data_IF_350477766659
#
_entry.id   IF_350477766659
#
_cell.length_a   1.000
_cell.length_b   1.000
_cell.length_c   1.000
_cell.angle_alpha   90.00
_cell.angle_beta   90.00
_cell.angle_gamma   90.00
#
_symmetry.space_group_name_H-M   'P 1'
#
loop_
_entity.id
_entity.type
_entity.pdbx_description
1 polymer ?
#
# COMPACT_ATOMS: atom_id res chain seq x y z
N UNK A 1 25.81 1.53 9.37
CA UNK A 1 24.57 1.45 9.11
C UNK A 1 23.52 2.22 9.87
N UNK A 2 22.94 2.70 9.55
CA UNK A 2 21.38 2.79 10.20
C UNK A 2 20.97 1.97 10.81
N UNK A 3 20.26 1.13 11.95
CA UNK A 3 19.27 0.65 12.04
C UNK A 3 18.11 0.80 11.62
N UNK A 4 17.37 2.13 10.74
CA UNK A 4 16.09 2.42 10.73
C UNK A 4 16.57 3.06 9.45
N UNK A 5 15.54 2.33 8.11
CA UNK A 5 15.52 3.46 7.11
C UNK A 5 14.36 4.36 6.76
N UNK A 6 14.19 5.55 6.10
CA UNK A 6 12.92 5.92 6.01
C UNK A 6 12.56 6.28 4.47
N UNK A 7 11.50 5.75 4.22
CA UNK A 7 10.53 5.51 3.18
C UNK A 7 10.04 6.60 2.97
N UNK A 8 9.35 6.91 1.93
CA UNK A 8 7.78 8.14 1.84
C UNK A 8 7.31 7.46 0.83
N UNK A 9 5.43 7.54 1.02
CA UNK A 9 4.79 7.34 -0.17
C UNK A 9 4.71 8.61 -1.27
N UNK A 10 4.90 8.45 -2.30
CA UNK A 10 4.65 9.30 -3.41
C UNK A 10 3.39 10.18 -3.23
N UNK A 11 2.15 9.72 -2.47
CA UNK A 11 0.80 10.17 -2.34
C UNK A 11 1.10 11.60 -2.10
N UNK A 12 2.58 12.36 -1.50
CA UNK A 12 2.58 13.68 -1.38
C UNK A 12 2.64 14.67 -2.53
N UNK A 13 2.77 13.73 -3.90
CA UNK A 13 2.98 14.88 -4.64
C UNK A 13 2.13 14.15 -6.16
N UNK A 14 1.79 12.71 -5.84
CA UNK A 14 1.40 12.41 -6.83
C UNK A 14 -0.31 11.41 -6.55
N UNK A 15 -1.35 11.68 -6.90
CA UNK A 15 -2.64 11.02 -6.18
C UNK A 15 -3.04 9.39 -6.74
N UNK A 16 -2.76 8.30 -6.65
CA UNK A 16 -3.44 7.19 -6.89
C UNK A 16 -4.98 7.41 -7.24
N UNK A 17 -5.17 7.43 -5.90
CA UNK A 17 -6.94 7.53 -5.83
C UNK A 17 -7.79 8.70 -7.05
N UNK A 18 -7.07 9.87 -6.80
CA UNK A 18 -7.44 11.04 -7.83
C UNK A 18 -6.53 11.10 -8.57
N UNK A 19 -6.34 10.60 -10.06
CA UNK A 19 -5.18 11.22 -10.78
C UNK A 19 -4.81 12.58 -11.13
N UNK A 20 -5.87 13.31 -11.52
CA UNK A 20 -6.05 14.68 -11.30
C UNK A 20 -4.96 15.52 -10.34
N UNK A 21 -5.14 15.31 -9.31
CA UNK A 21 -4.19 15.64 -8.35
C UNK A 21 -2.85 15.48 -8.48
N UNK A 22 -1.84 16.47 -8.59
CA UNK A 22 0.02 16.17 -8.83
C UNK A 22 -0.45 15.27 -10.31
N UNK A 23 -1.46 15.52 -11.12
CA UNK A 23 -1.12 14.73 -12.73
C UNK A 23 -0.08 15.87 -12.87
N UNK A 24 0.30 16.64 -13.16
CA UNK A 24 1.41 17.26 -14.01
C UNK A 24 2.51 16.98 -13.37
N UNK A 25 2.63 16.75 -11.78
CA UNK A 25 4.04 17.07 -11.13
C UNK A 25 4.64 15.47 -11.89
N UNK A 26 5.99 15.57 -12.24
CA UNK A 26 6.72 14.66 -12.73
C UNK A 26 7.12 13.27 -11.93
N UNK A 27 7.02 12.21 -12.34
CA UNK A 27 8.10 11.47 -11.24
C UNK A 27 9.29 11.89 -10.83
N UNK A 28 10.11 12.70 -11.52
CA UNK A 28 11.50 12.87 -11.37
C UNK A 28 11.66 14.00 -10.17
N UNK A 29 10.51 15.28 -10.14
CA UNK A 29 9.97 16.15 -9.33
C UNK A 29 9.68 15.27 -7.90
N UNK A 30 9.13 14.15 -7.96
CA UNK A 30 8.43 13.61 -6.46
C UNK A 30 9.88 13.07 -6.35
N UNK A 31 10.63 11.85 -6.72
CA UNK A 31 12.28 11.60 -6.33
C UNK A 31 13.33 12.84 -5.99
N UNK A 32 13.26 13.44 -6.78
CA UNK A 32 14.65 14.76 -6.30
C UNK A 32 13.94 15.28 -4.88
N UNK A 33 12.65 15.91 -4.53
CA UNK A 33 12.32 16.54 -3.41
C UNK A 33 12.26 15.37 -2.59
N UNK A 34 12.01 14.46 -2.44
CA UNK A 34 11.94 13.32 -1.30
C UNK A 34 13.60 12.83 -1.09
N UNK A 35 14.25 12.79 -2.15
CA UNK A 35 15.99 12.79 -1.61
C UNK A 35 16.01 13.97 -1.14
N UNK A 36 15.77 14.95 -0.94
CA UNK A 36 16.47 16.21 -0.86
C UNK A 36 15.78 16.35 0.48
N UNK A 37 14.65 15.99 0.87
CA UNK A 37 14.03 16.03 2.35
C UNK A 37 14.76 14.81 3.20
N UNK A 38 15.50 13.84 2.73
CA UNK A 38 16.62 13.05 3.14
C UNK A 38 16.01 11.83 3.18
N UNK A 39 14.64 11.67 2.22
CA UNK A 39 14.23 10.10 2.51
C UNK A 39 15.31 9.20 2.18
N UNK A 40 15.10 7.70 2.24
CA UNK A 40 16.57 6.62 1.38
C UNK A 40 15.59 5.89 0.54
N UNK A 41 14.19 6.53 -0.01
CA UNK A 41 13.62 5.43 -1.22
C UNK A 41 11.76 5.64 -0.98
N UNK A 42 11.20 5.11 -1.67
CA UNK A 42 9.81 5.29 -2.10
C UNK A 42 8.94 3.99 -2.37
N UNK A 43 7.42 4.26 -1.73
CA UNK A 43 6.86 3.41 -1.71
C UNK A 43 6.34 2.96 -3.69
N UNK A 44 6.28 2.43 -4.12
CA UNK A 44 5.95 2.37 -5.28
C UNK A 44 4.42 3.05 -5.81
N UNK A 45 4.51 4.06 -6.20
CA UNK A 45 3.10 5.05 -6.83
C UNK A 45 2.78 4.06 -8.28
N UNK A 46 1.52 5.36 -8.56
CA UNK A 46 1.28 4.93 -9.98
C UNK A 46 1.92 5.60 -11.14
N UNK A 47 3.39 6.32 -11.24
CA UNK A 47 3.62 7.00 -12.11
C UNK A 47 5.54 6.21 -12.06
N UNK A 48 5.56 5.07 -11.20
CA UNK A 48 6.36 4.10 -11.09
C UNK A 48 6.54 3.18 -12.40
N UNK A 49 7.88 2.82 -13.30
CA UNK A 49 7.92 1.71 -14.26
C UNK A 49 7.52 0.60 -13.42
N UNK A 50 6.80 -0.40 -14.00
CA UNK A 50 6.26 -1.77 -13.43
C UNK A 50 7.30 -2.69 -14.08
N UNK A 51 8.30 -2.33 -14.74
CA UNK A 51 9.44 -3.42 -14.55
C UNK A 51 10.70 -3.33 -13.85
N UNK A 52 11.27 -4.54 -13.55
CA UNK A 52 12.65 -4.51 -12.58
C UNK A 52 13.43 -3.28 -12.81
N UNK A 53 14.07 -3.66 -13.89
CA UNK A 53 14.88 -2.66 -14.39
C UNK A 53 14.97 -1.36 -14.54
N UNK A 54 13.61 -1.24 -15.02
CA UNK A 54 13.11 0.62 -15.40
C UNK A 54 13.34 1.05 -13.93
N UNK A 55 12.49 0.23 -13.05
CA UNK A 55 12.48 0.98 -11.77
C UNK A 55 13.10 0.84 -10.89
N UNK A 56 14.54 -0.26 -10.50
CA UNK A 56 15.78 0.17 -9.91
C UNK A 56 16.31 1.19 -10.74
N UNK A 57 16.15 1.37 -11.99
CA UNK A 57 17.08 2.65 -12.65
C UNK A 57 16.57 3.50 -12.22
N UNK A 58 15.25 4.15 -12.67
CA UNK A 58 15.09 5.41 -11.82
C UNK A 58 15.27 5.85 -10.68
N UNK A 59 15.04 4.54 -9.79
CA UNK A 59 15.16 5.15 -8.39
C UNK A 59 16.34 5.65 -7.98
N UNK A 60 17.57 4.22 -8.76
CA UNK A 60 19.02 4.41 -8.18
C UNK A 60 19.74 5.53 -8.87
N UNK A 61 19.01 6.44 -9.97
CA UNK A 61 19.43 7.54 -10.53
C UNK A 61 19.38 8.69 -9.57
N UNK A 62 18.72 8.57 -8.31
CA UNK A 62 18.59 9.39 -7.34
C UNK A 62 18.94 9.22 -5.94
N UNK A 63 19.83 8.03 -5.92
CA UNK A 63 20.19 7.43 -4.62
C UNK A 63 18.48 7.09 -3.50
N UNK A 64 18.05 6.70 -4.33
CA UNK A 64 16.94 6.10 -3.40
C UNK A 64 16.89 4.63 -3.75
N UNK A 65 15.48 3.96 -3.03
CA UNK A 65 15.47 2.49 -2.86
C UNK A 65 13.70 2.49 -3.43
N UNK A 66 13.46 0.96 -4.07
CA UNK A 66 11.89 0.87 -2.79
C UNK A 66 11.88 0.22 -1.78
N UNK A 67 10.94 0.90 -0.86
CA UNK A 67 10.85 0.64 0.34
C UNK A 67 9.59 -0.47 0.17
N UNK A 68 8.50 -0.08 -0.04
CA UNK A 68 7.23 -0.80 -0.32
C UNK A 68 6.29 -1.19 -1.66
N UNK A 69 5.51 -1.80 -1.30
CA UNK A 69 4.41 -0.84 -2.32
C UNK A 69 2.68 -1.31 -1.83
N UNK A 70 2.00 -0.56 -2.07
CA UNK A 70 0.47 -0.82 -1.46
C UNK A 70 -0.21 -2.04 -2.67
N UNK A 71 -1.01 -2.78 -2.01
CA UNK A 71 -1.72 -4.15 -2.65
C UNK A 71 -3.21 -3.34 -1.84
N UNK A 72 -4.12 -3.65 -3.20
CA UNK A 72 -5.61 -2.74 -3.02
C UNK A 72 -6.50 -4.65 -3.03
N UNK A 73 -6.61 -5.44 -2.07
CA UNK A 73 -6.92 -6.66 -1.57
C UNK A 73 -8.54 -6.69 -1.82
N UNK A 74 -9.25 -7.50 -2.58
CA UNK A 74 -10.51 -8.43 -2.92
C UNK A 74 -11.42 -9.39 -2.34
N UNK A 75 -10.91 -10.05 -0.91
CA UNK A 75 -10.81 -10.91 -0.26
C UNK A 75 -12.39 -11.37 0.03
N UNK A 76 -13.21 -9.92 -0.08
CA UNK A 76 -14.71 -10.27 0.13
C UNK A 76 -15.69 -10.65 -1.30
N UNK A 77 -14.72 -10.26 -2.20
CA UNK A 77 -15.24 -10.80 -3.81
C UNK A 77 -14.51 -11.72 -4.20
N UNK A 78 -13.47 -11.91 -3.85
CA UNK A 78 -12.49 -13.28 -4.25
C UNK A 78 -11.95 -14.15 -3.18
N UNK A 79 -11.84 -15.77 -3.58
CA UNK A 79 -11.64 -16.79 -2.78
C UNK A 79 -9.76 -16.33 -2.64
N UNK A 80 -9.47 -16.70 -1.49
CA UNK A 80 -7.93 -16.70 -1.00
C UNK A 80 -6.94 -17.05 -2.12
N UNK A 81 -7.42 -18.01 -2.51
CA UNK A 81 -6.66 -18.94 -3.83
C UNK A 81 -6.31 -17.53 -5.05
N UNK A 82 -7.68 -17.19 -5.45
CA UNK A 82 -7.73 -16.10 -6.56
C UNK A 82 -7.11 -14.85 -6.10
N UNK A 83 -7.22 -14.48 -4.52
CA UNK A 83 -6.00 -13.05 -4.41
C UNK A 83 -4.75 -13.31 -4.33
N UNK A 84 -4.33 -14.53 -4.03
CA UNK A 84 -3.05 -15.16 -3.86
C UNK A 84 -2.30 -15.29 -5.49
N UNK A 85 -3.49 -15.56 -6.19
CA UNK A 85 -3.05 -15.38 -7.73
C UNK A 85 -3.15 -14.36 -8.54
N UNK A 86 -3.54 -13.06 -8.08
CA UNK A 86 -4.30 -11.98 -8.45
C UNK A 86 -2.94 -10.85 -7.91
N UNK A 87 -2.09 -11.43 -6.63
CA UNK A 87 -1.02 -10.69 -6.02
C UNK A 87 0.39 -11.14 -6.90
N UNK A 88 0.51 -11.99 -7.36
CA UNK A 88 1.68 -12.36 -8.18
C UNK A 88 2.89 -11.12 -8.91
N UNK A 89 1.88 -11.31 -9.64
CA UNK A 89 2.57 -9.61 -10.43
C UNK A 89 3.40 -8.87 -9.60
N UNK A 90 2.88 -8.44 -8.79
CA UNK A 90 2.89 -6.81 -7.98
C UNK A 90 3.73 -7.95 -6.27
N UNK A 91 3.94 -8.92 -5.93
CA UNK A 91 4.69 -9.25 -5.35
C UNK A 91 6.17 -9.63 -5.78
N UNK A 92 6.08 -10.28 -7.33
CA UNK A 92 7.66 -10.31 -7.96
C UNK A 92 8.52 -9.36 -8.38
N UNK A 93 7.36 -8.10 -8.62
CA UNK A 93 8.18 -6.51 -9.03
C UNK A 93 8.65 -5.99 -7.89
N UNK A 94 8.25 -6.01 -6.26
CA UNK A 94 8.64 -5.83 -5.39
C UNK A 94 9.69 -6.20 -4.79
N UNK A 95 9.77 -7.61 -4.72
CA UNK A 95 10.91 -8.65 -4.74
C UNK A 95 12.20 -8.14 -5.77
N UNK A 96 12.23 -8.34 -6.95
CA UNK A 96 13.10 -7.78 -8.00
C UNK A 96 13.78 -6.74 -7.70
N UNK A 97 12.63 -5.83 -6.77
CA UNK A 97 13.70 -4.38 -6.96
C UNK A 97 13.99 -4.18 -5.50
N UNK A 98 13.83 -5.67 -4.67
CA UNK A 98 14.62 -6.02 -3.08
C UNK A 98 13.79 -5.04 -2.38
N UNK A 99 12.51 -4.92 -2.61
CA UNK A 99 11.47 -4.69 -1.21
C UNK A 99 11.13 -5.95 -0.69
N UNK A 100 11.19 -5.71 0.61
CA UNK A 100 10.55 -6.59 1.66
C UNK A 100 9.28 -6.68 2.22
N UNK A 101 8.45 -5.68 1.88
CA UNK A 101 7.20 -5.07 2.85
C UNK A 101 6.05 -5.05 1.70
N UNK A 102 5.13 -5.78 1.54
CA UNK A 102 3.91 -5.33 0.59
C UNK A 102 2.85 -4.59 1.76
N UNK A 103 2.44 -3.41 1.52
CA UNK A 103 1.03 -2.94 2.22
C UNK A 103 -0.21 -3.45 1.63
N UNK A 104 -1.03 -4.28 2.40
CA UNK A 104 -2.03 -4.73 2.06
C UNK A 104 -3.46 -4.65 2.62
N UNK A 105 -4.14 -3.99 2.14
CA UNK A 105 -5.29 -3.46 2.52
C UNK A 105 -6.55 -4.20 1.62
N UNK A 106 -7.46 -4.81 2.34
CA UNK A 106 -8.73 -5.27 2.04
C UNK A 106 -9.86 -4.14 1.46
N UNK A 107 -9.85 -3.68 0.08
CA UNK A 107 -10.67 -2.59 -0.15
C UNK A 107 -12.15 -2.64 -0.90
N UNK A 108 -12.54 -3.79 -1.00
CA UNK A 108 -13.77 -4.09 -1.33
C UNK A 108 -15.11 -3.32 -0.85
N UNK A 109 -15.29 -2.89 -1.67
CA UNK A 109 -16.73 -2.08 -1.89
C UNK A 109 -16.04 -0.49 -0.89
N UNK A 110 -14.69 0.06 -1.18
CA UNK A 110 -14.69 1.37 -0.83
C UNK A 110 -14.98 2.21 -1.49
N UNK A 111 -15.21 3.48 -1.07
CA UNK A 111 -15.90 4.44 -2.06
C UNK A 111 -14.94 5.99 -2.30
N UNK A 112 -13.40 5.84 -1.44
CA UNK A 112 -12.59 6.91 -1.85
C UNK A 112 -11.92 7.41 -3.62
N UNK A 113 -12.50 6.21 -4.24
CA UNK A 113 -11.94 6.17 -5.75
C UNK A 113 -12.92 6.10 -6.61
N UNK A 114 -14.56 6.31 -5.99
CA UNK A 114 -15.88 7.10 -6.88
C UNK A 114 -16.14 8.33 -6.16
N UNK A 115 -15.64 8.92 -7.20
CA UNK A 115 -16.44 10.64 -7.06
C UNK A 115 -17.79 10.77 -6.62
N UNK A 116 -18.56 9.91 -7.65
CA UNK A 116 -20.00 9.64 -7.82
C UNK A 116 -20.93 9.72 -6.12
N UNK A 117 -20.10 9.09 -5.60
CA UNK A 117 -20.24 8.26 -4.13
C UNK A 117 -20.21 8.87 -2.80
N UNK A 118 -20.89 9.17 -2.30
CA UNK A 118 -20.70 10.28 -0.99
C UNK A 118 -20.01 9.08 0.14
N UNK A 119 -19.08 9.66 1.12
CA UNK A 119 -18.49 9.23 2.14
C UNK A 119 -19.74 8.22 3.19
N UNK A 120 -21.03 8.34 3.06
CA UNK A 120 -22.26 8.51 3.45
C UNK A 120 -22.96 6.90 3.31
N UNK A 121 -22.51 6.63 1.93
CA UNK A 121 -22.66 5.36 1.63
C UNK A 121 -21.35 4.40 1.63
N UNK A 122 -20.16 4.66 2.68
CA UNK A 122 -19.10 3.81 2.71
C UNK A 122 -19.69 2.28 3.13
N UNK A 123 -19.10 1.47 2.91
CA UNK A 123 -19.88 0.26 3.33
C UNK A 123 -19.23 -0.12 4.85
N UNK A 124 -20.14 -1.05 5.35
CA UNK A 124 -20.03 -1.20 6.67
C UNK A 124 -20.01 -2.21 7.11
N UNK A 125 -18.64 -3.44 7.72
CA UNK A 125 -18.42 -4.47 7.62
C UNK A 125 -19.90 -5.08 8.92
N UNK A 126 -20.60 -6.15 8.22
CA UNK A 126 -21.76 -6.25 9.46
C UNK A 126 -20.74 -7.18 10.19
N UNK A 127 -21.53 -7.61 11.31
CA UNK A 127 -20.84 -8.70 12.12
C UNK A 127 -19.42 -8.55 13.16
N UNK A 128 -18.52 -9.65 13.36
CA UNK A 128 -17.15 -9.21 14.41
C UNK A 128 -16.54 -9.87 12.83
N UNK A 129 -15.51 -9.05 13.10
CA UNK A 129 -14.01 -9.44 12.04
C UNK A 129 -13.58 -10.46 12.69
N UNK A 130 -13.70 -12.04 12.09
CA UNK A 130 -12.97 -12.89 12.61
C UNK A 130 -11.46 -12.52 12.66
N UNK A 131 -11.15 -12.53 14.23
CA UNK A 131 -9.89 -12.28 14.76
C UNK A 131 -8.77 -13.45 13.66
N UNK A 132 -7.44 -12.54 13.74
CA UNK A 132 -6.72 -13.54 12.84
C UNK A 132 -6.39 -14.89 13.13
N UNK A 133 -6.74 -15.66 13.93
CA UNK A 133 -7.32 -16.62 14.30
C UNK A 133 -8.61 -17.92 13.83
N UNK A 134 -9.55 -16.88 13.76
CA UNK A 134 -10.86 -17.42 12.98
C UNK A 134 -10.63 -17.40 11.70
N UNK A 135 -10.00 -17.29 10.76
CA UNK A 135 -9.87 -16.96 9.30
C UNK A 135 -9.53 -18.50 8.66
N UNK A 136 -10.35 -19.13 7.63
CA UNK A 136 -10.08 -20.33 7.03
C UNK A 136 -8.89 -20.66 6.62
N UNK A 137 -8.19 -21.17 7.35
CA UNK A 137 -6.41 -21.88 7.35
C UNK A 137 -6.06 -22.04 8.55
N UNK A 138 -6.44 -21.16 9.72
CA UNK A 138 -5.60 -21.07 11.13
C UNK A 138 -4.77 -20.04 11.29
N UNK A 139 -4.55 -19.52 12.38
CA UNK A 139 -3.62 -18.63 12.87
C UNK A 139 -2.88 -17.14 12.08
N UNK A 140 -3.71 -16.61 11.89
CA UNK A 140 -3.34 -14.86 11.01
C UNK A 140 -2.27 -14.97 10.23
N UNK A 141 -1.96 -15.97 9.22
CA UNK A 141 -1.26 -15.79 8.43
C UNK A 141 -1.90 -15.84 7.02
N UNK A 142 -1.76 -14.51 6.31
CA UNK A 142 -1.87 -15.00 4.72
C UNK A 142 -0.75 -15.60 4.65
N UNK A 143 -0.94 -16.37 3.75
CA UNK A 143 0.07 -17.52 3.10
C UNK A 143 1.41 -16.91 2.99
N UNK A 144 2.39 -17.94 3.16
CA UNK A 144 3.69 -17.46 3.62
C UNK A 144 4.56 -17.48 2.21
N UNK A 145 4.72 -16.05 1.76
CA UNK A 145 5.58 -16.21 0.88
C UNK A 145 7.07 -15.93 1.00
N UNK A 146 7.60 -17.10 0.51
CA UNK A 146 8.43 -17.00 0.90
C UNK A 146 9.78 -15.45 0.87
N UNK A 147 10.18 -15.42 1.63
CA UNK A 147 11.03 -14.21 1.86
C UNK A 147 9.93 -12.66 2.48
N UNK A 148 9.48 -12.61 2.75
CA UNK A 148 8.49 -11.79 2.72
C UNK A 148 7.60 -11.02 4.09
N UNK A 149 7.66 -10.27 4.81
CA UNK A 149 6.95 -10.01 5.38
C UNK A 149 5.57 -9.52 5.78
N UNK A 150 4.73 -9.75 5.82
CA UNK A 150 2.90 -8.73 5.38
C UNK A 150 2.84 -8.81 6.89
N UNK A 151 2.43 -6.77 7.13
CA UNK A 151 1.96 -6.52 8.12
C UNK A 151 0.70 -6.30 7.65
N UNK A 152 -0.52 -6.55 8.80
CA UNK A 152 -1.93 -5.90 8.78
C UNK A 152 -1.95 -5.23 9.55
N UNK A 153 -2.23 -3.90 9.07
CA UNK A 153 -2.59 -2.76 10.06
C UNK A 153 -3.94 -3.06 10.48
N UNK A 154 -4.00 -3.05 11.85
CA UNK A 154 -5.74 -3.12 12.16
C UNK A 154 -6.20 -2.06 11.87
N UNK A 155 -7.19 -2.17 11.74
CA UNK A 155 -8.54 -0.98 11.34
C UNK A 155 -8.32 -0.21 13.06
N UNK A 156 -8.27 1.18 12.75
CA UNK A 156 -8.21 2.07 14.03
C UNK A 156 -9.30 2.02 14.70
N UNK A 157 -8.86 1.13 15.87
CA UNK A 157 -9.77 1.12 17.10
C UNK A 157 -10.56 1.69 17.39
N UNK A 158 -12.12 1.70 17.14
CA UNK A 158 -12.97 2.98 18.30
C UNK A 158 -12.07 4.25 18.28
N UNK A 159 -12.42 5.08 17.50
CA UNK A 159 -11.63 6.26 18.04
C UNK A 159 -12.94 7.09 18.64
N UNK A 160 -12.46 6.57 20.41
CA UNK A 160 -13.80 7.37 21.72
C UNK A 160 -13.69 8.89 21.05
N UNK A 161 -15.12 8.53 20.97
CA UNK A 161 -15.18 10.31 20.85
C UNK A 161 -14.39 10.86 22.21
N UNK A 162 -13.81 12.03 21.81
CA UNK A 162 -13.48 12.98 23.12
C UNK A 162 -14.86 13.42 23.27
N UNK A 163 -14.86 13.81 24.78
CA UNK A 163 -15.82 14.31 25.44
C UNK A 163 -15.99 15.39 24.92
N UNK A 164 -17.09 16.14 24.33
CA UNK A 164 -17.09 17.57 24.19
C UNK A 164 -16.90 18.57 25.10
N UNK A 165 -16.03 19.46 25.31
CA UNK A 165 -15.86 20.07 26.67
C UNK A 165 -16.66 21.44 25.87
N UNK A 166 -17.43 21.76 27.63
CA UNK A 166 -18.01 22.72 27.05
C UNK A 166 -17.33 24.14 27.35
#
# INVERSE_FOLDING_TARGET
>A
MPTVTLGINPLTWTNDDLPSLGRETPLETCLQEGREAGFSGFELGNKFPRTPDALNQVLSAHDLTLVSGWYSARLLERAPEEEIDAIQDHMNLLKECGAKVVVLCEVTHCVHGDQERPLSQRPHLRGRVAAPAEWPGGSGRLPEIPGHSVGISPPPGHCDRKPSRR
#
